data_IF_422818515293
#
_entry.id   IF_422818515293
#
_cell.length_a   1.000
_cell.length_b   1.000
_cell.length_c   1.000
_cell.angle_alpha   90.00
_cell.angle_beta   90.00
_cell.angle_gamma   90.00
#
_symmetry.space_group_name_H-M   'P 1'
#
loop_
_entity.id
_entity.type
_entity.pdbx_description
1 polymer ?
#
# COMPACT_ATOMS: atom_id res chain seq x y z
N UNK A 1 27.89 10.44 -16.80
CA UNK A 1 28.92 10.48 -16.70
C UNK A 1 29.60 11.42 -15.75
N UNK A 2 28.92 12.20 -14.52
CA UNK A 2 29.84 12.69 -13.35
C UNK A 2 29.66 12.12 -12.09
N UNK A 3 29.27 10.70 -11.91
CA UNK A 3 29.43 10.10 -10.36
C UNK A 3 30.86 9.51 -10.51
N UNK A 4 31.65 9.26 -11.01
CA UNK A 4 33.29 8.73 -11.01
C UNK A 4 33.80 10.03 -9.97
N UNK A 5 33.07 12.05 -10.47
CA UNK A 5 33.63 12.44 -9.51
C UNK A 5 33.42 12.43 -7.89
N UNK A 6 32.63 11.95 -7.64
CA UNK A 6 32.12 11.73 -6.18
C UNK A 6 32.18 10.52 -5.07
N UNK A 7 33.18 10.01 -5.89
CA UNK A 7 33.85 8.87 -4.95
C UNK A 7 34.70 9.32 -3.77
N UNK A 8 34.25 8.68 -2.56
CA UNK A 8 35.03 9.14 -1.18
C UNK A 8 35.05 8.01 -0.51
N UNK A 9 36.35 7.60 -0.35
CA UNK A 9 36.72 6.19 0.05
C UNK A 9 36.65 6.30 1.67
N UNK A 10 36.66 7.85 2.42
CA UNK A 10 36.60 7.87 3.72
C UNK A 10 34.65 8.01 4.10
N UNK A 11 33.89 8.49 3.37
CA UNK A 11 32.63 8.56 3.69
C UNK A 11 32.04 7.19 2.72
N UNK A 12 32.31 6.03 2.78
CA UNK A 12 31.31 4.96 2.52
C UNK A 12 31.01 4.68 0.83
N UNK A 13 31.69 5.64 0.31
CA UNK A 13 31.36 5.34 -1.54
C UNK A 13 32.58 5.17 -2.34
N UNK A 14 32.95 3.70 -2.06
CA UNK A 14 34.59 3.70 -1.99
C UNK A 14 34.34 3.43 -4.15
N UNK A 15 33.48 3.13 -4.18
CA UNK A 15 32.59 2.98 -6.45
C UNK A 15 31.66 3.76 -6.33
N UNK A 16 32.16 3.85 -7.69
CA UNK A 16 30.72 4.54 -8.88
C UNK A 16 29.83 4.13 -8.71
N UNK A 17 29.31 2.79 -8.36
CA UNK A 17 27.95 1.99 -8.16
C UNK A 17 27.59 2.63 -6.74
N UNK A 18 28.46 2.46 -5.89
CA UNK A 18 27.89 3.15 -4.63
C UNK A 18 27.43 4.67 -3.95
N UNK A 19 27.98 5.22 -5.19
CA UNK A 19 27.96 6.64 -5.51
C UNK A 19 26.52 6.64 -5.91
N UNK A 20 26.21 6.01 -7.12
CA UNK A 20 24.66 6.21 -7.71
C UNK A 20 23.79 5.34 -6.74
N UNK A 21 24.21 4.49 -6.04
CA UNK A 21 22.82 3.99 -5.42
C UNK A 21 22.64 4.84 -3.86
N UNK A 22 23.85 5.63 -3.60
CA UNK A 22 23.24 6.72 -2.42
C UNK A 22 22.17 7.72 -2.98
N UNK A 23 22.78 8.19 -4.42
CA UNK A 23 21.99 9.23 -5.06
C UNK A 23 20.58 8.68 -5.22
N UNK A 24 20.23 7.60 -6.05
CA UNK A 24 19.21 7.13 -5.79
C UNK A 24 18.33 6.71 -4.92
N UNK A 25 18.94 6.12 -3.70
CA UNK A 25 18.02 6.67 -2.34
C UNK A 25 17.78 7.51 -1.98
N UNK A 26 18.86 8.87 -2.20
CA UNK A 26 17.99 10.46 -1.70
C UNK A 26 17.42 10.94 -2.58
N UNK A 27 16.65 10.47 -3.99
CA UNK A 27 16.16 10.67 -4.82
C UNK A 27 14.50 10.01 -4.57
N UNK A 28 14.50 8.78 -4.18
CA UNK A 28 13.74 7.68 -3.57
C UNK A 28 13.52 8.33 -2.54
N UNK A 29 13.73 8.57 -1.74
CA UNK A 29 13.25 9.27 0.01
C UNK A 29 12.86 10.19 -0.35
N UNK A 30 13.43 11.51 -0.90
CA UNK A 30 12.76 13.26 -1.67
C UNK A 30 11.20 12.10 -2.05
N UNK A 31 11.31 11.62 -3.25
CA UNK A 31 9.50 11.44 -3.81
C UNK A 31 8.76 10.81 -3.14
N UNK A 32 9.40 9.42 -2.37
CA UNK A 32 8.45 9.08 -1.17
C UNK A 32 7.96 9.93 -0.54
N UNK A 33 8.49 10.88 0.13
CA UNK A 33 8.11 11.61 1.75
C UNK A 33 7.37 12.81 0.62
N UNK A 34 7.27 13.01 -0.21
CA UNK A 34 6.90 14.25 -0.91
C UNK A 34 4.97 14.25 -0.68
N UNK A 35 4.18 14.82 -0.01
CA UNK A 35 2.91 15.35 0.97
C UNK A 35 2.00 14.81 -0.45
N UNK A 36 2.00 15.63 -1.44
CA UNK A 36 1.31 15.84 -2.67
C UNK A 36 1.37 14.72 -3.59
N UNK A 37 2.30 14.05 -3.26
CA UNK A 37 2.81 12.43 -4.28
C UNK A 37 1.72 11.43 -3.34
N UNK A 38 1.82 11.77 -2.11
CA UNK A 38 1.10 10.44 -1.29
C UNK A 38 -0.03 10.33 -1.31
N UNK A 39 -0.42 12.14 -1.24
CA UNK A 39 -2.35 12.41 -1.44
C UNK A 39 -2.56 11.74 -2.72
N UNK A 40 -2.20 11.86 -3.46
CA UNK A 40 -2.71 11.55 -4.80
C UNK A 40 -2.79 9.64 -4.96
N UNK A 41 -1.33 9.14 -4.38
CA UNK A 41 -1.46 7.21 -3.74
C UNK A 41 -2.45 6.85 -2.94
N UNK A 42 -2.64 7.82 -2.01
CA UNK A 42 -4.13 7.65 -0.86
C UNK A 42 -5.35 7.72 -1.57
N UNK A 43 -5.60 8.92 -2.68
CA UNK A 43 -6.71 8.87 -2.84
C UNK A 43 -7.26 8.21 -3.96
N UNK A 44 -6.38 7.69 -5.02
CA UNK A 44 -6.52 6.52 -6.04
C UNK A 44 -6.87 5.26 -5.02
N UNK A 45 -6.08 5.42 -4.03
CA UNK A 45 -6.18 3.32 -3.67
C UNK A 45 -7.62 3.42 -2.74
N UNK A 46 -7.84 4.67 -1.92
CA UNK A 46 -9.35 5.02 -1.39
C UNK A 46 -10.46 4.66 -2.36
N UNK A 47 -10.82 5.69 -3.69
CA UNK A 47 -11.19 5.42 -4.55
C UNK A 47 -12.07 4.53 -5.37
N UNK A 48 -10.70 4.08 -5.80
CA UNK A 48 -10.63 3.08 -6.62
C UNK A 48 -10.04 1.87 -6.71
N UNK A 49 -9.26 2.02 -5.69
CA UNK A 49 -8.49 0.28 -4.90
C UNK A 49 -10.02 -0.69 -4.85
N UNK A 50 -9.05 -1.66 -4.58
CA UNK A 50 -9.83 -2.74 -4.78
C UNK A 50 -8.90 -3.92 -3.74
N UNK A 51 -9.87 -4.28 -2.67
CA UNK A 51 -9.09 -5.63 -1.96
C UNK A 51 -9.65 -6.72 -2.47
N UNK A 52 -8.00 -7.64 -2.93
CA UNK A 52 -8.33 -9.02 -3.34
C UNK A 52 -8.03 -9.99 -2.64
N UNK A 53 -8.29 -10.90 -2.40
CA UNK A 53 -8.10 -12.17 -1.42
C UNK A 53 -7.52 -13.56 -2.07
N UNK A 54 -7.10 -14.48 -1.88
CA UNK A 54 -6.86 -15.61 -2.61
C UNK A 54 -5.82 -16.33 -1.03
N UNK A 55 -6.01 -18.23 -1.47
CA UNK A 55 -5.59 -19.26 -0.71
C UNK A 55 -3.98 -19.41 -1.02
N UNK A 56 -3.76 -19.28 1.07
CA UNK A 56 -2.28 -19.67 0.97
C UNK A 56 -1.98 -21.27 1.11
N UNK A 57 -0.81 -21.34 0.93
CA UNK A 57 -0.16 -22.86 0.69
C UNK A 57 -1.03 -23.56 2.10
N UNK A 58 -1.33 -22.64 3.15
CA UNK A 58 -1.79 -23.43 4.26
C UNK A 58 -3.44 -23.50 4.47
N UNK A 59 -4.01 -23.22 3.64
CA UNK A 59 -5.70 -22.96 3.05
C UNK A 59 -5.96 -24.24 3.87
N UNK A 60 -7.06 -24.27 4.43
CA UNK A 60 -8.12 -25.61 5.22
C UNK A 60 -8.77 -26.24 4.39
N UNK A 61 -9.43 -27.49 3.50
CA UNK A 61 -10.24 -28.08 3.28
C UNK A 61 -11.68 -27.04 3.70
N UNK A 62 -11.87 -27.43 5.24
CA UNK A 62 -13.16 -26.76 5.52
C UNK A 62 -13.13 -25.25 6.38
N UNK A 63 -12.51 -24.35 5.81
CA UNK A 63 -11.96 -23.21 6.06
C UNK A 63 -13.21 -22.21 6.72
N UNK A 64 -13.52 -21.70 7.34
CA UNK A 64 -14.44 -20.47 8.03
C UNK A 64 -14.56 -20.03 6.98
N UNK A 65 -12.99 -19.47 5.74
CA UNK A 65 -12.55 -18.25 5.02
C UNK A 65 -13.36 -18.48 3.42
N UNK A 66 -14.24 -19.69 3.10
CA UNK A 66 -14.47 -20.22 2.16
C UNK A 66 -14.76 -19.72 1.09
N UNK A 67 -15.73 -18.38 1.67
CA UNK A 67 -16.38 -17.53 0.74
C UNK A 67 -15.04 -16.20 0.34
N UNK A 68 -14.29 -16.30 1.44
CA UNK A 68 -13.10 -15.11 0.77
C UNK A 68 -11.85 -15.72 0.35
N UNK A 69 -11.76 -17.00 -0.08
CA UNK A 69 -10.75 -17.47 -0.80
C UNK A 69 -10.10 -16.94 -2.17
N UNK A 70 -11.18 -16.85 -2.83
CA UNK A 70 -11.01 -16.28 -4.15
C UNK A 70 -12.08 -14.93 -3.92
N UNK A 71 -11.70 -14.23 -3.63
CA UNK A 71 -12.50 -12.00 -2.94
C UNK A 71 -12.07 -11.39 -3.76
N UNK A 72 -12.91 -10.32 -4.30
CA UNK A 72 -12.66 -8.91 -5.11
C UNK A 72 -13.38 -8.28 -4.89
N UNK A 73 -13.24 -7.07 -3.61
CA UNK A 73 -14.30 -6.21 -3.95
C UNK A 73 -13.62 -4.69 -3.96
N UNK A 74 -14.73 -3.17 -3.80
CA UNK A 74 -13.95 -2.04 -3.83
C UNK A 74 -13.56 -1.86 -2.16
N UNK A 75 -12.76 -1.06 -1.90
CA UNK A 75 -12.06 -0.24 -0.72
C UNK A 75 -13.51 0.12 -0.14
N UNK A 76 -13.81 1.25 -1.13
CA UNK A 76 -15.18 2.20 -0.87
C UNK A 76 -16.30 1.14 -0.33
N UNK A 77 -16.78 0.60 -0.86
CA UNK A 77 -17.68 -0.78 -0.36
C UNK A 77 -17.44 -0.86 1.05
N UNK A 78 -16.02 -1.36 1.16
CA UNK A 78 -15.70 -2.50 2.68
C UNK A 78 -16.06 -1.48 3.48
N UNK A 79 -15.92 -0.32 3.68
CA UNK A 79 -16.46 1.03 4.68
C UNK A 79 -17.67 0.96 4.26
N UNK A 80 -18.48 0.63 3.71
CA UNK A 80 -20.14 0.95 4.16
C UNK A 80 -20.07 -0.35 5.72
N UNK A 81 -21.48 0.63 6.53
CA UNK A 81 -21.81 -0.43 7.36
C UNK A 81 -22.18 -1.56 7.16
N UNK A 82 -22.87 -2.21 6.50
CA UNK A 82 -23.32 -3.37 6.27
C UNK A 82 -21.98 -4.23 5.38
N UNK A 83 -20.75 -3.77 5.68
CA UNK A 83 -19.65 -4.85 4.87
C UNK A 83 -18.67 -4.74 5.72
N UNK A 84 -18.39 -4.32 6.68
CA UNK A 84 -17.56 -4.01 7.93
C UNK A 84 -17.26 -5.50 8.52
N UNK A 85 -18.07 -6.17 8.56
CA UNK A 85 -18.08 -7.57 8.98
C UNK A 85 -17.05 -8.56 7.76
N UNK A 86 -16.71 -8.07 6.73
CA UNK A 86 -16.36 -9.03 5.54
C UNK A 86 -15.22 -8.60 5.28
N UNK A 87 -15.17 -7.12 5.87
CA UNK A 87 -13.72 -6.73 5.74
C UNK A 87 -12.40 -7.51 7.63
N UNK A 88 -14.07 -8.02 8.48
CA UNK A 88 -12.66 -8.70 9.57
C UNK A 88 -12.77 -10.33 9.31
N UNK A 89 -13.59 -10.35 8.77
CA UNK A 89 -13.82 -12.09 8.34
C UNK A 89 -12.74 -12.19 7.63
N UNK A 90 -11.75 -10.94 6.28
CA UNK A 90 -10.93 -11.08 5.44
C UNK A 90 -9.35 -10.62 6.07
N UNK A 91 -9.43 -10.04 7.10
CA UNK A 91 -8.53 -9.88 8.06
C UNK A 91 -8.35 -10.90 9.33
N UNK A 92 -9.03 -11.45 9.68
CA UNK A 92 -8.79 -13.01 10.47
C UNK A 92 -8.30 -14.01 9.99
N UNK A 93 -8.56 -14.52 8.02
CA UNK A 93 -8.04 -15.26 7.65
C UNK A 93 -6.59 -14.76 7.13
N UNK A 94 -6.36 -13.79 7.38
CA UNK A 94 -4.99 -13.46 7.01
C UNK A 94 -3.87 -13.36 7.83
N UNK A 95 -4.52 -13.02 8.84
CA UNK A 95 -3.64 -13.14 10.55
C UNK A 95 -3.52 -14.49 10.82
N UNK A 96 -4.45 -15.21 10.36
CA UNK A 96 -4.53 -16.86 10.76
C UNK A 96 -3.94 -17.64 9.62
N UNK A 97 -3.20 -16.79 8.71
CA UNK A 97 -2.38 -17.39 7.49
C UNK A 97 -2.80 -18.29 6.54
N UNK A 98 -4.40 -18.32 6.72
CA UNK A 98 -5.04 -19.23 5.28
C UNK A 98 -5.49 -18.14 4.21
N UNK A 99 -5.33 -16.55 4.09
CA UNK A 99 -5.93 -15.67 3.39
C UNK A 99 -4.27 -15.27 2.86
N UNK A 100 -4.34 -14.85 1.78
CA UNK A 100 -3.24 -13.61 1.04
C UNK A 100 -4.25 -12.45 1.14
N UNK A 101 -4.12 -11.63 1.70
CA UNK A 101 -5.19 -10.10 1.56
C UNK A 101 -4.09 -8.92 0.99
N UNK A 102 -4.28 -8.16 -0.84
CA UNK A 102 -3.81 -7.24 -1.15
C UNK A 102 -4.62 -6.38 -1.39
N UNK A 103 -4.17 -4.93 -1.46
CA UNK A 103 -5.22 -3.82 -1.56
C UNK A 103 -4.52 -3.54 -3.23
N UNK A 104 -5.25 -3.06 -4.34
CA UNK A 104 -4.53 -2.82 -5.70
C UNK A 104 -5.62 -1.86 -6.42
N UNK A 105 -4.58 -1.08 -7.29
CA UNK A 105 -5.19 -0.05 -7.83
C UNK A 105 -4.18 0.17 -8.99
N UNK A 106 -4.42 0.55 -10.06
CA UNK A 106 -4.08 1.43 -11.41
C UNK A 106 -2.35 2.59 -10.89
N UNK A 107 -1.83 1.97 -10.78
CA UNK A 107 -0.52 2.91 -10.56
C UNK A 107 -0.04 3.09 -12.03
N UNK A 108 -0.59 3.33 -12.94
CA UNK A 108 -0.62 3.90 -14.31
C UNK A 108 -0.41 5.17 -14.45
N UNK A 109 -1.21 5.80 -14.17
CA UNK A 109 -1.62 7.23 -13.84
C UNK A 109 -0.43 8.20 -12.50
N UNK A 110 -0.18 7.11 -11.66
CA UNK A 110 0.20 7.38 -10.56
C UNK A 110 2.12 7.75 -10.79
N UNK A 111 2.55 6.82 -11.27
CA UNK A 111 3.48 6.66 -11.73
C UNK A 111 4.28 7.56 -12.94
N UNK A 112 2.91 7.66 -13.80
CA UNK A 112 3.39 9.07 -14.39
C UNK A 112 4.08 10.44 -13.54
N UNK A 113 3.00 10.82 -12.81
CA UNK A 113 3.16 12.09 -11.85
C UNK A 113 4.08 11.79 -10.91
N UNK A 114 4.57 10.57 -10.26
CA UNK A 114 6.08 10.40 -9.67
C UNK A 114 6.98 10.63 -10.74
N UNK A 115 7.34 10.05 -12.01
CA UNK A 115 8.30 10.51 -13.37
C UNK A 115 7.85 12.21 -13.93
N UNK A 116 6.95 12.70 -13.98
CA UNK A 116 7.03 14.16 -13.71
C UNK A 116 7.80 14.72 -12.83
N UNK A 117 7.45 14.27 -11.35
CA UNK A 117 7.87 15.14 -10.26
C UNK A 117 9.02 14.84 -10.44
N UNK A 118 9.97 13.73 -10.89
CA UNK A 118 11.52 13.28 -10.89
C UNK A 118 11.83 14.02 -11.82
N UNK A 119 11.29 14.42 -13.12
CA UNK A 119 11.68 14.80 -13.68
C UNK A 119 11.96 16.42 -14.26
N UNK A 120 11.46 16.68 -13.32
CA UNK A 120 11.22 18.61 -13.24
C UNK A 120 12.64 19.26 -13.13
N UNK A 121 13.97 18.26 -13.17
CA UNK A 121 15.09 19.15 -12.72
C UNK A 121 16.20 18.64 -14.18
N UNK A 122 15.64 18.00 -15.03
CA UNK A 122 16.75 17.77 -16.01
C UNK A 122 16.18 16.66 -17.24
N UNK A 123 16.68 16.92 -18.66
CA UNK A 123 16.32 16.13 -19.98
C UNK A 123 17.50 16.05 -20.45
N UNK A 124 17.52 14.77 -20.26
CA UNK A 124 18.18 13.17 -21.81
C UNK A 124 18.93 12.52 -20.97
N UNK A 125 19.99 12.40 -20.44
CA UNK A 125 21.13 11.08 -20.08
C UNK A 125 20.55 10.68 -18.82
N UNK A 126 19.94 11.25 -17.77
CA UNK A 126 19.40 11.39 -16.67
C UNK A 126 17.96 10.20 -16.42
N UNK A 127 17.42 10.17 -17.60
CA UNK A 127 16.03 10.09 -17.82
C UNK A 127 15.62 8.74 -17.39
N UNK A 128 16.64 7.63 -17.04
CA UNK A 128 16.43 6.51 -17.32
C UNK A 128 16.42 6.07 -15.72
N UNK A 129 17.57 6.59 -14.98
CA UNK A 129 17.93 6.66 -13.69
C UNK A 129 16.55 7.36 -13.22
N UNK A 130 15.94 8.41 -13.67
CA UNK A 130 15.14 9.46 -12.61
C UNK A 130 13.71 8.23 -12.81
N UNK A 131 13.29 7.39 -13.62
CA UNK A 131 12.11 6.86 -13.63
C UNK A 131 12.11 5.82 -13.08
N UNK A 132 13.53 5.47 -13.05
CA UNK A 132 13.84 4.28 -12.29
C UNK A 132 13.41 4.32 -10.84
N UNK A 133 14.19 5.43 -10.20
CA UNK A 133 13.89 6.31 -8.44
C UNK A 133 12.32 6.46 -8.61
N UNK A 134 11.40 6.99 -9.48
CA UNK A 134 10.29 7.46 -9.68
C UNK A 134 9.28 6.12 -9.26
N UNK A 135 9.87 4.82 -9.77
CA UNK A 135 9.19 3.79 -9.83
C UNK A 135 9.32 2.93 -8.50
N UNK A 136 10.63 3.16 -8.29
CA UNK A 136 10.67 2.68 -6.63
C UNK A 136 9.98 3.40 -5.71
N UNK A 137 10.53 4.61 -5.64
CA UNK A 137 9.46 5.49 -4.77
C UNK A 137 7.86 4.97 -4.60
N UNK A 138 7.51 5.03 -5.70
CA UNK A 138 6.01 4.52 -5.95
C UNK A 138 5.51 3.13 -5.10
N UNK A 139 6.36 2.53 -5.73
CA UNK A 139 5.84 1.01 -5.74
C UNK A 139 6.72 0.14 -4.23
N UNK A 140 7.72 0.28 -3.68
CA UNK A 140 8.53 0.10 -2.86
C UNK A 140 8.15 0.52 -1.44
N UNK A 141 8.04 1.87 -1.54
CA UNK A 141 7.44 2.92 -0.19
C UNK A 141 6.17 3.58 -0.47
N UNK A 142 5.75 3.92 -1.03
CA UNK A 142 4.36 4.81 -0.96
C UNK A 142 3.33 3.62 -0.83
N UNK A 143 3.33 2.97 -1.82
CA UNK A 143 2.44 1.60 -2.00
C UNK A 143 2.02 1.16 -0.91
N UNK A 144 3.05 0.51 -0.12
CA UNK A 144 2.89 -0.42 0.76
C UNK A 144 2.57 0.38 2.32
N UNK A 145 3.06 1.99 2.00
CA UNK A 145 2.78 2.25 3.32
C UNK A 145 1.26 2.86 3.55
N UNK A 146 0.95 3.21 2.16
CA UNK A 146 -0.45 3.86 1.62
C UNK A 146 -1.69 2.45 2.05
N UNK A 147 -1.20 1.33 2.03
CA UNK A 147 -1.81 -0.09 1.46
C UNK A 147 -1.94 -0.30 3.43
N UNK A 148 -0.57 -0.25 4.05
CA UNK A 148 -1.11 -0.67 5.63
C UNK A 148 -2.20 0.82 6.38
N UNK A 149 -2.12 1.86 5.59
CA UNK A 149 -2.68 3.02 6.11
C UNK A 149 -4.32 2.72 5.80
N UNK A 150 -4.78 2.27 4.81
CA UNK A 150 -5.91 1.58 4.47
C UNK A 150 -6.44 0.60 5.34
N UNK A 151 -5.27 -0.36 5.94
CA UNK A 151 -5.82 -1.69 6.65
C UNK A 151 -6.22 -0.93 7.70
N UNK A 152 -5.33 0.03 8.19
CA UNK A 152 -6.18 0.80 9.49
C UNK A 152 -7.06 1.48 9.40
N UNK A 153 -7.19 1.95 8.58
CA UNK A 153 -8.55 2.89 8.35
C UNK A 153 -9.78 1.80 8.27
N UNK A 154 -9.74 0.65 7.61
CA UNK A 154 -11.08 -0.52 7.43
C UNK A 154 -11.00 -1.20 8.38
N UNK A 155 -10.06 -1.24 9.67
CA UNK A 155 -10.04 -1.93 10.73
C UNK A 155 -10.56 -1.45 11.66
N UNK A 156 -10.63 0.08 11.77
CA UNK A 156 -11.12 1.23 13.01
C UNK A 156 -12.52 1.20 12.45
N UNK A 157 -12.86 1.43 11.26
CA UNK A 157 -14.46 1.22 11.13
C UNK A 157 -15.59 0.07 11.11
N UNK A 158 -14.41 -1.26 10.88
CA UNK A 158 -14.93 -2.20 11.08
C UNK A 158 -15.50 -2.89 12.70
N UNK A 159 -14.17 -2.35 13.26
CA UNK A 159 -14.48 -2.56 14.53
C UNK A 159 -15.58 -1.85 15.69
N UNK A 160 -15.42 -0.15 15.37
CA UNK A 160 -16.39 0.70 15.47
C UNK A 160 -17.73 -0.10 14.85
N UNK A 161 -18.11 -0.39 14.29
CA UNK A 161 -19.79 -1.05 13.73
C UNK A 161 -19.54 -1.99 14.53
N UNK A 162 -18.44 -3.32 14.61
CA UNK A 162 -18.86 -4.66 15.74
C UNK A 162 -19.19 -4.05 17.13
N UNK A 163 -18.30 -3.14 17.62
CA UNK A 163 -18.75 -2.82 19.00
C UNK A 163 -20.44 -2.20 19.05
N UNK A 164 -20.92 -1.03 17.93
CA UNK A 164 -22.24 -0.46 18.00
C UNK A 164 -23.33 -2.02 17.70
N UNK A 165 -22.96 -3.39 17.12
CA UNK A 165 -24.27 -3.97 17.08
C UNK A 165 -24.21 -5.01 18.27
N UNK A 166 -22.84 -5.05 18.38
CA UNK A 166 -22.73 -5.91 20.00
C UNK A 166 -23.46 -5.02 21.36
N UNK A 167 -23.21 -4.18 21.04
CA UNK A 167 -23.80 -3.01 22.72
C UNK A 167 -25.73 -3.40 22.01
N UNK A 168 -25.99 -3.06 20.61
CA UNK A 168 -27.35 -3.23 20.21
C UNK A 168 -28.20 -4.40 20.89
N UNK A 169 -27.00 -5.52 20.50
CA UNK A 169 -27.38 -6.96 20.84
C UNK A 169 -27.65 -7.13 22.30
N UNK A 170 -26.84 -6.75 22.88
CA UNK A 170 -26.93 -6.72 24.58
C UNK A 170 -27.48 -5.82 25.19
N UNK A 171 -28.19 -5.10 24.42
CA UNK A 171 -29.32 -4.45 25.36
C UNK A 171 -31.17 -4.81 25.10
N UNK A 172 -30.89 -5.70 23.86
CA UNK A 172 -32.26 -5.87 23.20
C UNK A 172 -32.26 -7.40 24.10
N UNK A 173 -31.29 -8.54 24.83
CA UNK A 173 -31.12 -9.56 25.70
C UNK A 173 -31.67 -8.89 27.16
N UNK A 174 -31.34 -7.55 27.60
CA UNK A 174 -31.36 -6.98 29.01
C UNK A 174 -32.57 -6.57 28.75
N UNK A 175 -33.23 -6.15 27.97
CA UNK A 175 -34.47 -5.62 27.75
C UNK A 175 -35.96 -6.65 27.21
N UNK A 176 -35.69 -8.53 27.24
CA UNK A 176 -36.26 -9.49 27.12
C UNK A 176 -36.60 -9.68 28.53
#
# INVERSE_FOLDING_TARGET
>A
VKAKNFIKPDAGFATYEEALRGAQHIIVEKLSNRPDLRALVKNEYFTNGRIVSAKTKDYKPNSKYAMYAEFSESVKSLQAKKSTHRYLALRRGWQEGELKVTIEADDAQLLKSFEAAAMAVTTSQATSFLAECAKIALTVHVNPSVVNELHGVLKERADEDAISVFAENVRKVLMS
#
